data_IF_632676945619
#
_entry.id   IF_632676945619
#
_cell.length_a   1.000
_cell.length_b   1.000
_cell.length_c   1.000
_cell.angle_alpha   90.00
_cell.angle_beta   90.00
_cell.angle_gamma   90.00
#
_symmetry.space_group_name_H-M   'P 1'
#
loop_
_entity.id
_entity.type
_entity.pdbx_description
1 polymer ?
#
# COMPACT_ATOMS: atom_id res chain seq x y z
N UNK A 1 16.70 2.37 8.86
CA UNK A 1 15.98 1.66 7.11
C UNK A 1 14.88 1.63 6.78
N UNK A 2 14.99 2.04 5.39
CA UNK A 2 13.82 2.42 5.12
C UNK A 2 12.51 1.74 4.34
N UNK A 3 11.80 1.61 3.45
CA UNK A 3 10.69 0.90 3.10
C UNK A 3 11.82 0.74 1.49
N UNK A 4 12.33 1.17 0.79
CA UNK A 4 12.90 1.29 -0.23
C UNK A 4 14.19 0.73 0.18
N UNK A 5 15.31 0.98 0.84
CA UNK A 5 15.90 0.01 1.53
C UNK A 5 16.30 -1.40 1.64
N UNK A 6 14.93 -1.76 2.11
CA UNK A 6 14.13 -3.37 2.22
C UNK A 6 14.59 -3.54 0.65
N UNK A 7 13.60 -3.19 0.03
CA UNK A 7 13.11 -3.55 -0.98
C UNK A 7 14.43 -3.95 -2.04
N UNK A 8 15.14 -2.76 -2.64
CA UNK A 8 16.26 -2.64 -3.13
C UNK A 8 17.15 -3.41 -2.43
N UNK A 9 17.36 -3.40 -1.26
CA UNK A 9 18.58 -4.21 -0.67
C UNK A 9 18.59 -5.53 -0.51
N UNK A 10 19.27 -6.34 0.44
CA UNK A 10 19.63 -8.02 0.79
C UNK A 10 18.28 -8.57 0.46
N UNK A 11 17.89 -8.36 1.61
CA UNK A 11 16.49 -9.18 2.09
C UNK A 11 15.33 -9.36 0.85
N UNK A 12 14.85 -8.07 0.06
CA UNK A 12 14.29 -7.65 -0.98
C UNK A 12 15.02 -8.19 -1.98
N UNK A 13 15.72 -8.28 -2.43
CA UNK A 13 16.75 -9.11 -3.37
C UNK A 13 16.52 -10.50 -3.25
N UNK A 14 16.55 -11.02 -2.05
CA UNK A 14 16.59 -12.57 -2.24
C UNK A 14 15.09 -12.86 -1.84
N UNK A 15 14.47 -12.42 -1.45
CA UNK A 15 12.79 -13.06 -1.73
C UNK A 15 12.27 -12.38 -3.03
N UNK A 16 13.00 -11.80 -4.00
CA UNK A 16 12.18 -11.34 -5.66
C UNK A 16 13.54 -12.72 -6.16
N UNK A 17 14.66 -13.30 -5.76
CA UNK A 17 14.69 -14.67 -6.40
C UNK A 17 14.54 -15.68 -6.36
N UNK A 18 13.76 -15.88 -4.75
CA UNK A 18 12.85 -16.88 -4.49
C UNK A 18 11.94 -16.66 -5.19
N UNK A 19 10.66 -15.49 -5.47
CA UNK A 19 9.85 -15.35 -6.46
C UNK A 19 10.00 -15.71 -7.64
N UNK A 20 11.02 -15.53 -8.45
CA UNK A 20 11.75 -15.70 -9.70
C UNK A 20 12.00 -17.39 -9.85
N UNK A 21 12.11 -17.89 -9.23
CA UNK A 21 12.47 -19.31 -9.01
C UNK A 21 11.41 -20.10 -8.51
N UNK A 22 10.32 -19.45 -7.84
CA UNK A 22 9.25 -19.96 -7.91
C UNK A 22 8.09 -19.90 -8.90
N UNK A 23 7.58 -18.80 -9.17
CA UNK A 23 6.49 -18.26 -10.51
C UNK A 23 7.31 -17.89 -11.47
N UNK A 24 8.05 -17.93 -12.23
CA UNK A 24 8.97 -17.80 -13.07
C UNK A 24 9.05 -16.15 -13.98
N UNK A 25 8.81 -15.46 -12.47
CA UNK A 25 8.71 -13.74 -12.87
C UNK A 25 9.85 -13.68 -12.88
N UNK A 26 10.42 -12.86 -13.50
CA UNK A 26 11.79 -11.25 -13.45
C UNK A 26 11.85 -11.38 -12.30
N UNK A 27 13.36 -11.00 -11.14
CA UNK A 27 13.27 -10.36 -10.23
C UNK A 27 12.97 -8.37 -10.20
N UNK A 28 13.27 -8.09 -11.74
CA UNK A 28 12.82 -6.74 -11.66
C UNK A 28 11.21 -6.44 -11.24
N UNK A 29 10.80 -7.53 -12.21
CA UNK A 29 8.66 -7.59 -12.12
C UNK A 29 8.32 -7.38 -10.45
N UNK A 30 9.41 -7.84 -9.38
CA UNK A 30 8.75 -8.72 -8.28
C UNK A 30 9.64 -6.87 -7.50
N UNK A 31 10.56 -6.61 -7.86
CA UNK A 31 11.19 -5.40 -7.13
C UNK A 31 9.85 -4.31 -7.06
N UNK A 32 9.46 -4.13 -8.69
CA UNK A 32 8.42 -3.40 -9.56
C UNK A 32 7.23 -3.67 -8.54
N UNK A 33 6.58 -4.88 -8.22
CA UNK A 33 5.38 -5.17 -7.43
C UNK A 33 5.73 -5.03 -6.10
N UNK A 34 6.95 -5.40 -5.45
CA UNK A 34 6.87 -4.40 -4.02
C UNK A 34 7.15 -2.59 -4.16
N UNK A 35 7.55 -2.49 -4.82
CA UNK A 35 7.94 -0.81 -4.78
C UNK A 35 6.16 0.10 -5.05
N UNK A 36 5.08 -0.98 -5.68
CA UNK A 36 3.48 -0.32 -5.46
C UNK A 36 2.78 -1.23 -4.75
N UNK A 37 2.59 -2.42 -4.53
CA UNK A 37 2.03 -3.04 -3.61
C UNK A 37 2.59 -2.55 -1.99
N UNK A 38 3.31 -2.54 -1.98
CA UNK A 38 3.89 -2.02 -0.06
C UNK A 38 3.16 -0.92 0.37
N UNK A 39 3.38 0.19 -0.37
CA UNK A 39 2.80 1.64 -0.11
C UNK A 39 1.27 1.21 0.05
N UNK A 40 0.94 0.32 -0.99
CA UNK A 40 -0.95 0.00 -0.87
C UNK A 40 -1.20 -0.52 0.38
N UNK A 41 -0.23 -1.73 0.50
CA UNK A 41 -0.60 -2.56 1.75
C UNK A 41 -0.33 -1.61 2.78
N UNK A 42 0.17 -0.91 3.42
CA UNK A 42 0.42 -0.14 4.79
C UNK A 42 -0.55 0.70 4.58
N UNK A 43 -1.09 1.70 3.59
CA UNK A 43 -2.62 2.25 3.33
C UNK A 43 -4.12 2.06 4.25
N UNK A 44 -4.01 0.62 3.52
CA UNK A 44 -5.01 0.15 3.90
C UNK A 44 -4.90 -0.21 4.96
N UNK A 45 -3.93 -1.01 5.89
CA UNK A 45 -3.85 -0.84 7.14
C UNK A 45 -3.64 0.34 8.35
N UNK A 46 -3.07 1.18 7.48
CA UNK A 46 -3.32 2.75 8.52
C UNK A 46 -4.82 2.88 8.00
N UNK A 47 -5.69 2.95 6.73
CA UNK A 47 -7.67 2.65 6.85
C UNK A 47 -8.12 2.30 8.34
N UNK A 48 -7.29 0.74 8.36
CA UNK A 48 -7.94 -0.26 9.35
C UNK A 48 -7.71 0.41 10.74
N UNK A 49 -6.52 0.59 10.68
CA UNK A 49 -5.81 0.99 12.13
C UNK A 49 -6.78 2.42 12.80
N UNK A 50 -7.44 3.36 12.10
CA UNK A 50 -8.48 4.09 12.14
C UNK A 50 -9.23 3.71 13.19
N UNK A 51 -9.91 2.53 12.76
CA UNK A 51 -10.76 1.61 13.51
C UNK A 51 -9.78 0.83 15.28
N UNK A 52 -10.28 1.39 16.01
CA UNK A 52 -9.54 0.65 17.65
C UNK A 52 -9.24 -0.32 17.47
N UNK A 53 -10.09 -1.07 17.12
CA UNK A 53 -10.40 -3.00 17.63
C UNK A 53 -9.89 -3.45 16.43
N UNK A 54 -9.25 -3.08 15.14
CA UNK A 54 -8.67 -3.15 14.53
C UNK A 54 -7.34 -3.28 14.69
N UNK A 55 -7.08 -1.99 15.22
CA UNK A 55 -5.70 -1.30 15.67
C UNK A 55 -4.88 -2.44 17.00
N UNK A 56 -5.75 -2.34 17.40
CA UNK A 56 -5.20 -3.77 18.37
C UNK A 56 -5.15 -4.60 18.02
N UNK A 57 -6.09 -5.44 17.57
CA UNK A 57 -5.93 -6.85 16.33
C UNK A 57 -4.24 -6.99 15.90
N UNK A 58 -4.10 -5.49 15.15
CA UNK A 58 -2.79 -5.71 13.95
C UNK A 58 -1.87 -5.85 15.05
N UNK A 59 -1.66 -4.64 15.95
CA UNK A 59 -0.83 -4.82 17.27
C UNK A 59 -0.20 -5.86 17.67
N UNK A 60 -1.36 -6.86 18.27
CA UNK A 60 -1.16 -7.99 18.80
C UNK A 60 -0.66 -9.18 17.45
N UNK A 61 -1.03 -9.02 16.49
CA UNK A 61 -0.69 -10.03 15.33
C UNK A 61 0.82 -9.91 15.21
N UNK A 62 1.24 -8.35 15.02
CA UNK A 62 2.31 -7.56 14.60
C UNK A 62 3.82 -8.45 16.09
N UNK A 63 3.00 -8.41 17.05
CA UNK A 63 3.95 -8.97 17.83
C UNK A 63 4.43 -10.31 18.24
N UNK A 64 3.07 -10.92 17.83
CA UNK A 64 3.53 -12.70 17.76
C UNK A 64 3.81 -13.37 16.52
N UNK A 65 3.28 -12.91 15.29
CA UNK A 65 3.70 -13.47 14.13
C UNK A 65 4.95 -12.79 13.28
N UNK A 66 5.03 -11.40 13.22
CA UNK A 66 5.77 -10.66 12.80
C UNK A 66 6.97 -9.40 12.89
N UNK A 67 7.43 -9.92 14.36
CA UNK A 67 8.70 -8.95 14.82
C UNK A 67 9.58 -8.81 14.23
N UNK A 68 9.66 -9.45 12.77
CA UNK A 68 10.73 -8.69 12.38
C UNK A 68 11.62 -9.99 11.77
N UNK A 69 11.72 -11.12 12.43
CA UNK A 69 12.51 -11.97 12.10
C UNK A 69 12.37 -12.61 10.45
N UNK A 70 11.90 -12.53 9.90
CA UNK A 70 11.33 -13.09 8.69
C UNK A 70 12.64 -11.99 7.78
N UNK A 71 12.49 -10.97 8.16
CA UNK A 71 13.73 -10.17 7.41
C UNK A 71 15.10 -10.80 7.76
N UNK A 72 15.56 -11.22 8.23
CA UNK A 72 16.39 -12.16 9.16
C UNK A 72 16.98 -13.61 8.11
N UNK A 73 15.93 -14.13 7.73
CA UNK A 73 15.46 -15.30 7.17
C UNK A 73 14.38 -15.35 5.89
N UNK A 74 14.43 -14.43 4.91
CA UNK A 74 13.71 -14.16 3.80
C UNK A 74 12.70 -15.59 3.27
N UNK A 75 13.93 -16.63 3.06
CA UNK A 75 13.47 -18.09 2.75
C UNK A 75 12.75 -18.43 2.89
N UNK A 76 12.00 -18.07 4.13
CA UNK A 76 11.07 -18.41 4.77
C UNK A 76 9.73 -17.83 4.15
N UNK A 77 9.80 -16.77 3.62
CA UNK A 77 8.46 -16.23 2.73
C UNK A 77 7.57 -17.08 2.06
N UNK A 78 8.63 -17.97 1.41
CA UNK A 78 8.09 -18.95 0.42
C UNK A 78 7.26 -20.07 0.78
N UNK A 79 7.76 -20.35 2.54
CA UNK A 79 6.86 -21.03 3.14
C UNK A 79 5.65 -20.91 3.91
N UNK A 80 5.45 -19.27 3.97
CA UNK A 80 4.14 -18.45 4.30
C UNK A 80 2.90 -18.15 3.71
N UNK A 81 3.38 -18.70 2.30
CA UNK A 81 2.08 -18.27 0.89
C UNK A 81 1.04 -18.50 1.95
N UNK A 82 0.43 -19.41 2.43
CA UNK A 82 -1.03 -19.69 3.07
C UNK A 82 -1.69 -18.73 4.16
N UNK A 83 -0.36 -18.35 4.73
CA UNK A 83 -0.52 -17.27 5.89
C UNK A 83 -0.25 -15.62 5.76
N UNK A 84 0.17 -15.57 4.06
CA UNK A 84 -0.21 -14.25 3.75
C UNK A 84 -1.25 -14.24 2.24
N UNK A 85 -1.90 -14.85 2.13
CA UNK A 85 -3.16 -15.08 1.70
C UNK A 85 -4.14 -14.73 3.15
N UNK A 86 -4.25 -15.23 3.77
CA UNK A 86 -4.95 -14.59 4.48
C UNK A 86 -4.60 -12.94 5.16
N UNK A 87 -3.49 -12.63 5.19
CA UNK A 87 -3.00 -11.37 5.76
C UNK A 87 -3.87 -10.55 4.90
N UNK A 88 -3.66 -10.80 3.27
CA UNK A 88 -4.28 -10.04 2.53
C UNK A 88 -5.52 -9.89 2.26
N UNK A 89 -6.39 -10.96 2.43
CA UNK A 89 -7.40 -11.43 2.53
C UNK A 89 -8.48 -10.50 3.92
N UNK A 90 -7.41 -10.26 4.67
CA UNK A 90 -8.20 -8.91 6.19
C UNK A 90 -7.77 -8.11 5.82
N UNK A 91 -6.56 -7.71 4.53
CA UNK A 91 -6.03 -6.43 4.99
C UNK A 91 -7.20 -5.32 3.80
N UNK A 92 -7.24 -6.27 2.22
CA UNK A 92 -8.27 -5.80 1.38
C UNK A 92 -9.51 -6.09 1.69
N UNK A 93 -9.63 -7.27 2.20
CA UNK A 93 -11.63 -7.56 1.94
C UNK A 93 -11.59 -7.95 0.87
N UNK A 94 -12.75 -7.01 0.64
CA UNK A 94 -13.46 -6.74 -0.38
C UNK A 94 -13.34 -6.77 -1.81
N UNK A 95 -11.86 -5.69 -1.51
CA UNK A 95 -10.94 -5.15 -2.75
C UNK A 95 -10.13 -5.93 -3.13
N UNK A 96 -9.52 -6.90 -2.88
CA UNK A 96 -8.59 -8.29 -3.03
C UNK A 96 -8.26 -8.12 -4.17
N UNK A 97 -9.18 -8.68 -4.89
CA UNK A 97 -9.30 -8.87 -6.68
C UNK A 97 -9.43 -7.66 -7.26
N UNK A 98 -9.83 -6.51 -6.99
CA UNK A 98 -9.40 -5.24 -7.31
C UNK A 98 -8.18 -4.65 -7.62
N UNK A 99 -7.65 -4.95 -6.29
CA UNK A 99 -5.94 -4.32 -5.84
C UNK A 99 -5.17 -5.52 -6.45
N UNK A 100 -5.49 -6.78 -6.78
CA UNK A 100 -4.80 -7.90 -7.70
C UNK A 100 -4.55 -7.49 -9.10
N UNK A 101 -5.94 -7.46 -9.49
CA UNK A 101 -6.18 -6.67 -11.20
C UNK A 101 -4.94 -4.92 -11.42
N UNK A 102 -5.25 -4.58 -10.68
CA UNK A 102 -4.53 -3.18 -10.96
C UNK A 102 -3.28 -3.23 -10.93
N UNK A 103 -2.69 -4.54 -9.90
CA UNK A 103 -1.27 -4.30 -9.99
C UNK A 103 -0.67 -5.60 -11.05
N UNK A 104 -1.75 -6.36 -11.10
CA UNK A 104 -1.28 -7.12 -12.50
C UNK A 104 -1.07 -5.51 -13.67
N UNK A 105 -2.15 -5.07 -13.99
CA UNK A 105 -2.25 -4.44 -15.25
C UNK A 105 -0.49 -3.47 -15.07
N UNK A 106 -0.33 -2.98 -13.88
CA UNK A 106 0.77 -2.16 -13.20
C UNK A 106 2.34 -2.52 -13.75
N UNK A 107 2.36 -3.94 -13.36
CA UNK A 107 3.80 -4.88 -12.95
C UNK A 107 3.51 -5.47 -14.24
N UNK A 108 2.37 -5.77 -15.35
CA UNK A 108 2.33 -7.06 -16.25
C UNK A 108 2.70 -8.35 -15.81
N UNK A 109 2.97 -8.94 -14.26
CA UNK A 109 2.08 -10.07 -13.86
C UNK A 109 0.98 -10.48 -14.12
N UNK A 110 0.61 -11.78 -14.91
CA UNK A 110 -0.70 -12.68 -14.72
C UNK A 110 -1.48 -12.36 -13.71
N UNK A 111 -2.25 -12.20 -13.87
CA UNK A 111 -3.55 -12.64 -12.78
C UNK A 111 -3.58 -13.55 -12.19
N UNK A 112 -3.23 -14.75 -12.50
CA UNK A 112 -2.96 -16.28 -12.26
C UNK A 112 -1.80 -16.31 -11.24
N UNK A 113 -0.75 -15.21 -11.11
CA UNK A 113 0.60 -15.29 -10.40
C UNK A 113 0.49 -14.23 -9.49
N UNK A 114 -0.11 -12.93 -9.62
CA UNK A 114 -0.20 -11.65 -9.23
C UNK A 114 -0.72 -12.58 -7.79
N UNK A 115 -1.49 -12.91 -7.03
CA UNK A 115 -2.09 -13.31 -6.38
C UNK A 115 -1.37 -14.12 -5.28
N UNK A 116 -1.06 -15.41 -5.95
CA UNK A 116 0.31 -16.25 -4.86
C UNK A 116 1.88 -15.73 -4.99
N UNK A 117 1.81 -14.78 -5.46
CA UNK A 117 3.19 -13.27 -5.54
C UNK A 117 2.99 -12.48 -4.51
N UNK A 118 2.01 -11.90 -4.35
CA UNK A 118 1.49 -11.16 -3.01
C UNK A 118 1.48 -11.49 -1.99
N UNK A 119 1.34 -13.12 -1.74
CA UNK A 119 0.69 -13.99 -0.75
C UNK A 119 1.86 -13.83 -0.23
N UNK A 120 3.11 -14.40 -0.74
CA UNK A 120 4.68 -14.84 -0.20
C UNK A 120 5.07 -13.57 0.67
N UNK A 121 4.73 -12.20 -0.51
CA UNK A 121 5.24 -10.40 0.14
C UNK A 121 5.04 -10.29 0.85
N UNK A 122 3.58 -10.53 1.27
CA UNK A 122 2.55 -9.95 2.71
C UNK A 122 3.62 -10.36 4.17
N UNK A 123 3.70 -11.53 4.21
CA UNK A 123 4.80 -11.88 5.55
C UNK A 123 5.74 -10.81 5.80
N UNK A 124 6.31 -10.38 4.53
CA UNK A 124 7.81 -9.91 4.26
C UNK A 124 7.28 -7.94 4.62
N UNK A 125 6.77 -7.60 3.96
CA UNK A 125 5.78 -6.82 4.21
C UNK A 125 5.35 -6.53 5.96
N UNK A 126 4.46 -7.25 6.29
CA UNK A 126 3.85 -7.46 7.50
C UNK A 126 5.68 -7.32 8.78
N UNK A 127 6.91 -7.84 8.54
CA UNK A 127 7.94 -8.56 9.33
C UNK A 127 8.45 -6.82 9.22
N UNK A 128 8.54 -6.33 8.25
CA UNK A 128 9.01 -4.96 8.12
C UNK A 128 8.45 -4.26 9.09
N UNK A 129 7.03 -3.54 9.25
CA UNK A 129 6.06 -2.97 9.96
C UNK A 129 6.30 -3.47 11.21
N UNK A 130 6.17 -4.67 11.63
CA UNK A 130 6.45 -5.24 13.33
C UNK A 130 7.80 -4.96 13.64
N UNK A 131 9.05 -4.94 12.97
CA UNK A 131 10.67 -4.44 13.04
C UNK A 131 10.52 -2.87 13.35
N UNK A 132 9.73 -1.82 12.68
CA UNK A 132 9.81 -0.90 12.64
C UNK A 132 9.23 -0.20 13.85
N UNK A 133 7.67 -1.37 14.26
CA UNK A 133 7.15 -1.11 15.53
C UNK A 133 7.98 -0.82 16.84
N UNK A 134 8.99 -2.04 16.63
CA UNK A 134 9.60 -2.27 17.85
C UNK A 134 11.03 -1.11 17.73
N UNK A 135 11.20 -0.58 16.76
CA UNK A 135 12.33 0.41 17.09
C UNK A 135 11.48 1.89 17.51
N UNK A 136 10.68 1.86 17.10
CA UNK A 136 9.70 3.19 17.36
C UNK A 136 9.30 2.96 19.04
N UNK A 137 9.11 2.41 19.61
CA UNK A 137 8.55 1.39 20.62
C UNK A 137 7.28 1.44 20.90
N UNK A 138 6.56 1.35 19.98
CA UNK A 138 4.89 1.41 19.33
C UNK A 138 4.84 -0.19 19.92
N UNK A 139 3.53 0.02 21.55
CA UNK A 139 3.00 -1.27 22.40
C UNK A 139 1.57 -1.08 22.44
N UNK A 140 0.58 0.16 21.46
CA UNK A 140 -0.42 -0.19 21.58
C UNK A 140 -1.46 0.58 20.16
N UNK A 141 -2.02 -0.12 19.87
CA UNK A 141 -2.98 0.66 18.41
C UNK A 141 -2.77 1.32 17.91
N UNK A 142 -3.34 2.37 18.93
CA UNK A 142 -3.21 4.01 18.60
C UNK A 142 -2.07 4.86 18.14
N UNK A 143 -0.77 4.14 18.59
CA UNK A 143 0.46 4.84 17.50
C UNK A 143 0.66 3.78 16.22
N UNK A 144 -0.28 3.02 15.79
CA UNK A 144 -0.25 2.27 14.84
C UNK A 144 -0.04 3.21 13.85
N UNK A 145 -1.40 3.67 13.87
CA UNK A 145 -1.84 4.53 12.50
C UNK A 145 -0.84 5.71 12.30
N UNK A 146 -0.06 6.09 13.06
CA UNK A 146 1.35 7.53 13.35
C UNK A 146 2.44 6.96 13.00
N UNK A 147 2.58 5.87 13.21
CA UNK A 147 3.60 4.61 12.73
C UNK A 147 3.36 4.49 11.23
N UNK A 148 2.33 3.94 10.74
CA UNK A 148 1.98 3.54 9.64
C UNK A 148 1.96 4.90 8.30
N UNK A 149 1.41 5.90 8.97
CA UNK A 149 1.70 7.33 7.95
C UNK A 149 3.24 7.80 8.19
N UNK A 150 3.70 7.49 9.22
CA UNK A 150 5.23 7.99 9.13
C UNK A 150 6.15 7.06 7.83
N UNK A 151 6.00 5.40 8.07
CA UNK A 151 5.88 5.04 6.58
C UNK A 151 5.94 5.57 5.64
N UNK A 152 4.72 5.75 5.24
CA UNK A 152 4.22 5.99 3.66
C UNK A 152 5.03 7.72 3.85
N UNK A 153 4.91 8.38 4.28
CA UNK A 153 5.21 9.90 4.31
C UNK A 153 7.19 9.62 4.11
N UNK A 154 7.47 8.97 4.38
CA UNK A 154 9.17 8.81 4.24
C UNK A 154 9.76 8.24 2.90
N UNK A 155 8.61 7.19 2.39
CA UNK A 155 8.49 6.80 1.19
C UNK A 155 7.96 7.31 0.39
N UNK A 156 7.55 8.66 0.41
CA UNK A 156 6.78 9.37 -0.74
C UNK A 156 8.02 10.38 -1.06
N UNK A 157 8.74 10.67 0.31
CA UNK A 157 10.20 12.08 0.34
C UNK A 157 11.46 11.44 0.16
N UNK A 158 11.53 10.02 0.11
CA UNK A 158 12.84 9.41 -0.46
C UNK A 158 12.64 9.08 -2.49
N UNK A 159 11.66 8.85 -2.58
CA UNK A 159 10.75 9.06 -4.08
C UNK A 159 11.55 10.15 -5.00
N UNK A 160 10.78 11.29 -4.16
CA UNK A 160 11.17 12.77 -4.71
C UNK A 160 13.17 12.99 -4.19
N UNK A 161 13.55 12.56 -3.82
CA UNK A 161 14.69 13.30 -3.21
C UNK A 161 15.76 12.15 -4.50
N UNK A 162 15.52 11.13 -4.87
CA UNK A 162 16.35 10.24 -5.75
C UNK A 162 15.69 10.36 -7.02
N UNK A 163 16.95 10.71 -7.74
CA UNK A 163 17.47 10.22 -9.42
C UNK A 163 17.22 9.45 -9.72
N UNK A 164 16.27 8.31 -9.33
CA UNK A 164 16.25 6.44 -9.83
C UNK A 164 15.08 6.60 -10.42
N UNK A 165 15.57 5.41 -11.68
CA UNK A 165 14.61 5.15 -12.57
C UNK A 165 13.00 4.60 -11.73
N UNK A 166 13.46 4.13 -10.56
CA UNK A 166 12.16 3.71 -9.73
C UNK A 166 11.31 5.01 -9.21
N UNK A 167 11.84 6.12 -8.78
CA UNK A 167 11.07 7.63 -9.11
C UNK A 167 9.92 7.80 -10.16
N UNK A 168 10.37 7.56 -11.34
CA UNK A 168 9.47 7.49 -12.50
C UNK A 168 8.40 6.93 -12.80
N UNK A 169 8.42 5.47 -12.00
CA UNK A 169 7.56 4.44 -12.03
C UNK A 169 7.04 4.91 -10.96
N UNK A 170 7.09 5.45 -9.93
CA UNK A 170 6.19 5.70 -8.85
C UNK A 170 6.06 6.98 -8.93
N UNK A 171 6.35 8.21 -9.81
CA UNK A 171 6.24 9.20 -10.18
C UNK A 171 5.03 9.00 -10.88
N UNK A 172 5.08 7.88 -12.07
CA UNK A 172 3.85 7.85 -13.06
C UNK A 172 2.79 7.42 -12.43
N UNK A 173 2.86 6.11 -11.55
CA UNK A 173 1.94 5.07 -10.92
C UNK A 173 1.05 6.45 -9.81
N UNK A 174 2.12 7.33 -8.88
CA UNK A 174 1.05 8.07 -8.05
C UNK A 174 0.78 9.46 -8.48
N UNK A 175 1.78 9.97 -9.62
CA UNK A 175 1.81 11.04 -10.11
C UNK A 175 1.20 11.34 -11.14
N UNK A 176 1.03 10.35 -12.11
CA UNK A 176 -0.13 10.13 -13.26
C UNK A 176 -1.23 10.13 -13.19
N UNK A 177 -2.04 11.07 -11.62
CA UNK A 177 -2.93 11.18 -11.02
C UNK A 177 -3.76 12.23 -11.72
N UNK A 178 -2.61 13.20 -12.61
CA UNK A 178 -2.96 14.60 -13.24
C UNK A 178 -3.52 14.69 -14.83
N UNK A 179 -3.37 13.32 -15.28
CA UNK A 179 -4.36 13.43 -17.02
C UNK A 179 -3.65 12.18 -17.44
N UNK A 180 -4.97 11.41 -16.95
CA UNK A 180 -5.54 10.15 -17.72
C UNK A 180 -6.98 9.72 -17.37
N UNK A 181 -8.18 9.91 -18.03
CA UNK A 181 -9.04 9.82 -17.53
C UNK A 181 -9.38 7.88 -17.36
N UNK A 182 -9.54 7.82 -16.44
CA UNK A 182 -9.69 6.26 -15.98
C UNK A 182 -9.50 5.43 -15.00
N UNK A 183 -9.61 5.35 -14.05
CA UNK A 183 -9.56 3.92 -13.08
C UNK A 183 -8.26 3.31 -12.67
N UNK A 184 -7.48 4.05 -12.08
CA UNK A 184 -6.05 4.29 -11.33
C UNK A 184 -5.93 3.53 -10.03
N UNK A 185 -4.98 3.33 -9.65
CA UNK A 185 -4.67 3.38 -7.94
C UNK A 185 -4.99 4.87 -7.60
N UNK A 186 -4.61 5.92 -8.21
CA UNK A 186 -4.87 6.97 -7.79
C UNK A 186 -6.28 7.12 -7.06
N UNK A 187 -6.99 6.48 -8.09
CA UNK A 187 -8.59 6.54 -7.68
C UNK A 187 -8.87 5.90 -6.49
N UNK A 188 -8.51 4.57 -6.26
CA UNK A 188 -8.65 3.35 -4.46
C UNK A 188 -7.89 4.67 -3.85
N UNK A 189 -6.64 5.12 -3.90
CA UNK A 189 -5.86 5.85 -3.11
C UNK A 189 -6.61 7.27 -2.53
N UNK A 190 -7.06 8.22 -3.24
CA UNK A 190 -8.21 9.33 -3.01
C UNK A 190 -9.66 8.49 -2.92
N UNK A 191 -9.90 7.56 -3.09
CA UNK A 191 -11.23 7.33 -2.09
C UNK A 191 -10.76 6.51 -0.50
N UNK A 192 -9.62 5.45 -0.77
CA UNK A 192 -9.47 5.28 0.92
C UNK A 192 -8.61 6.33 1.45
N UNK A 193 -8.22 7.32 1.00
CA UNK A 193 -7.17 8.30 1.44
C UNK A 193 -7.83 9.13 2.20
N UNK A 194 -8.97 9.59 1.27
CA UNK A 194 -9.66 11.34 1.13
C UNK A 194 -11.29 11.32 0.85
N UNK A 195 -11.69 10.23 1.54
CA UNK A 195 -13.32 10.21 1.50
C UNK A 195 -13.73 11.08 2.68
N UNK A 196 -13.51 12.59 2.83
CA UNK A 196 -13.77 13.69 3.76
C UNK A 196 -13.57 15.07 3.46
N UNK A 197 -14.76 15.57 3.00
CA UNK A 197 -14.83 16.94 2.59
C UNK A 197 -14.78 17.10 1.18
N UNK A 198 -15.88 16.97 0.26
CA UNK A 198 -15.87 18.24 -0.36
C UNK A 198 -17.51 18.28 -0.41
N UNK A 199 -17.95 18.77 0.60
CA UNK A 199 -19.22 19.51 1.14
C UNK A 199 -19.41 20.89 -0.27
N UNK A 200 -19.77 20.47 -1.10
CA UNK A 200 -21.16 21.28 -1.85
C UNK A 200 -20.80 22.36 -1.34
N UNK A 201 -20.23 23.36 -2.11
CA UNK A 201 -20.69 25.01 -2.03
C UNK A 201 -20.03 25.90 -3.12
N UNK A 202 -20.70 25.34 -4.62
CA UNK A 202 -20.75 26.47 -5.41
C UNK A 202 -22.44 26.13 -6.65
N UNK A 203 -22.79 26.89 -6.50
CA UNK A 203 -23.92 27.39 -7.43
C UNK A 203 -25.46 26.21 -7.21
N UNK A 204 -26.30 27.32 -6.66
CA UNK A 204 -27.42 27.35 -7.02
C UNK A 204 -28.53 28.16 -6.22
N UNK A 205 -28.71 29.32 -6.77
CA UNK A 205 -29.74 30.11 -6.05
C UNK A 205 -29.67 31.06 -5.23
N UNK A 206 -29.31 32.44 -6.24
CA UNK A 206 -30.08 33.53 -5.25
C UNK A 206 -29.60 34.55 -6.86
N UNK A 207 -30.01 33.73 -7.89
CA UNK A 207 -29.99 34.83 -9.20
C UNK A 207 -31.55 35.43 -9.62
N UNK A 208 -32.33 34.11 -9.17
CA UNK A 208 -33.65 34.10 -9.41
C UNK A 208 -34.85 35.23 -9.04
N UNK A 209 -34.22 35.66 -7.95
CA UNK A 209 -35.25 36.67 -7.27
C UNK A 209 -35.08 38.12 -7.81
N UNK A 210 -34.34 38.96 -8.56
CA UNK A 210 -34.39 40.46 -8.87
C UNK A 210 -35.25 40.15 -10.09
N UNK A 211 -35.83 39.35 -11.35
CA UNK A 211 -35.77 39.18 -12.31
C UNK A 211 -37.65 39.49 -12.48
N UNK A 212 -38.26 39.24 -11.11
CA UNK A 212 -40.02 39.52 -10.77
C UNK A 212 -40.64 40.84 -10.36
N UNK A 213 -39.86 41.74 -10.59
CA UNK A 213 -40.44 42.83 -9.35
C UNK A 213 -40.31 44.09 -10.61
N UNK A 214 -40.02 44.16 -11.50
CA UNK A 214 -40.53 45.10 -12.59
C UNK A 214 -41.29 44.81 -13.47
N UNK A 215 -42.44 44.19 -12.90
CA UNK A 215 -43.78 43.98 -13.77
C UNK A 215 -44.64 45.28 -13.51
N UNK A 216 -44.08 46.75 -13.99
CA UNK A 216 -45.44 47.82 -14.67
C UNK A 216 -44.74 48.64 -15.61
#
# INVERSE_FOLDING_TARGET
MSLLDLITGSTGNQVAEQAENKFGISKTQIIGLLVVAAPLVISYLKKKSENADEAEKLNATLDKHHDGSILNNPAQALERGQEGDSILSHIFGGEKTNVENQLSQNTGISMDKIGPILAMLAPVIMGYIGQQKQANGVTSGGGLGDLLGGILGNSAQESQASNNPLSDILGSVIGGATQSQGGGLGDILGSVLGGGNQQQSQQGGLGGLLGGLFGK
#
